data_IF_319705000877
#
_entry.id   IF_319705000877
#
_cell.length_a   1.000
_cell.length_b   1.000
_cell.length_c   1.000
_cell.angle_alpha   90.00
_cell.angle_beta   90.00
_cell.angle_gamma   90.00
#
_symmetry.space_group_name_H-M   'P 1'
#
loop_
_entity.id
_entity.type
_entity.pdbx_description
1 polymer ?
#
# COMPACT_ATOMS: atom_id res chain seq x y z
N UNK A 1 -48.42 -8.22 24.49
CA UNK A 1 -47.93 -7.02 23.77
C UNK A 1 -46.20 -6.68 24.30
N UNK A 2 -45.49 -7.56 25.30
CA UNK A 2 -43.89 -7.85 25.73
C UNK A 2 -43.18 -7.96 24.62
N UNK A 3 -43.54 -8.94 23.78
CA UNK A 3 -42.82 -9.78 23.02
C UNK A 3 -41.58 -8.60 22.03
N UNK A 4 -42.48 -7.23 21.59
CA UNK A 4 -42.23 -6.30 20.56
C UNK A 4 -41.73 -5.62 21.47
N UNK A 5 -41.02 -5.13 22.07
CA UNK A 5 -40.54 -4.37 23.33
C UNK A 5 -39.05 -4.88 23.76
N UNK A 6 -39.04 -6.53 23.87
CA UNK A 6 -37.51 -6.82 23.92
C UNK A 6 -36.91 -7.02 23.31
N UNK A 7 -37.78 -7.30 21.52
CA UNK A 7 -37.22 -7.49 20.21
C UNK A 7 -36.35 -6.17 20.13
N UNK A 8 -37.09 -5.34 20.07
CA UNK A 8 -36.64 -3.67 19.74
C UNK A 8 -35.68 -3.29 20.75
N UNK A 9 -35.33 -3.57 22.07
CA UNK A 9 -34.73 -3.33 23.06
C UNK A 9 -32.88 -4.46 22.90
N UNK A 10 -33.46 -5.98 22.26
CA UNK A 10 -32.19 -6.49 21.91
C UNK A 10 -31.46 -5.66 20.47
N UNK A 11 -32.50 -5.49 19.31
CA UNK A 11 -32.02 -4.96 18.59
C UNK A 11 -31.11 -3.59 18.21
N UNK A 12 -31.23 -2.89 19.44
CA UNK A 12 -30.48 -1.33 19.98
C UNK A 12 -29.63 -1.68 20.60
N UNK A 13 -29.74 -2.68 21.01
CA UNK A 13 -28.13 -3.16 22.34
C UNK A 13 -26.91 -3.79 21.06
N UNK A 14 -28.10 -4.72 20.22
CA UNK A 14 -26.81 -4.99 19.38
C UNK A 14 -26.18 -4.60 18.16
N UNK A 15 -27.00 -3.07 17.87
CA UNK A 15 -26.49 -2.02 16.57
C UNK A 15 -25.69 -0.97 18.23
N UNK A 16 -25.79 -0.64 18.86
CA UNK A 16 -25.18 0.07 19.77
C UNK A 16 -23.78 -0.95 19.84
N UNK A 17 -23.64 -2.29 20.26
CA UNK A 17 -22.68 -2.65 20.32
C UNK A 17 -21.66 -2.75 18.65
N UNK A 18 -22.45 -3.15 18.01
CA UNK A 18 -21.57 -3.26 16.53
C UNK A 18 -20.91 -1.51 15.92
N UNK A 19 -21.88 -0.87 16.24
CA UNK A 19 -21.49 0.52 15.86
C UNK A 19 -20.36 0.98 17.15
N UNK A 20 -20.23 0.56 18.40
CA UNK A 20 -19.66 0.59 19.47
C UNK A 20 -18.18 0.20 19.14
N UNK A 21 -18.47 -0.81 18.83
CA UNK A 21 -17.00 -2.03 18.36
C UNK A 21 -16.58 -1.27 17.16
N UNK A 22 -16.95 -0.61 15.64
CA UNK A 22 -16.38 -0.22 14.51
C UNK A 22 -15.83 1.36 14.85
N UNK A 23 -16.72 1.92 15.81
CA UNK A 23 -15.77 3.45 15.95
C UNK A 23 -14.92 3.12 17.05
N UNK A 24 -14.63 2.18 18.17
CA UNK A 24 -13.45 2.20 18.94
C UNK A 24 -12.53 1.33 18.40
N UNK A 25 -12.59 0.67 16.95
CA UNK A 25 -11.77 -0.18 16.30
C UNK A 25 -11.30 1.38 15.57
N UNK A 26 -11.79 2.01 14.38
CA UNK A 26 -11.63 2.98 13.56
C UNK A 26 -10.85 4.32 15.02
N UNK A 27 -10.47 4.11 16.44
CA UNK A 27 -10.13 5.09 16.76
C UNK A 27 -9.14 4.42 17.31
N UNK A 28 -9.08 2.78 17.24
CA UNK A 28 -7.96 2.21 17.87
C UNK A 28 -6.39 2.06 16.70
N UNK A 29 -6.99 1.84 15.38
CA UNK A 29 -6.31 2.06 14.65
C UNK A 29 -5.90 3.80 14.38
N UNK A 30 -4.42 4.05 14.31
CA UNK A 30 -4.18 5.83 14.41
C UNK A 30 -3.93 6.37 13.24
N UNK A 31 -4.00 5.84 12.48
CA UNK A 31 -4.08 6.39 10.75
C UNK A 31 -4.71 5.88 10.09
N UNK A 32 -5.24 5.96 8.81
CA UNK A 32 -5.79 5.33 7.54
C UNK A 32 -4.81 4.56 6.95
N UNK A 33 -4.13 4.64 6.81
CA UNK A 33 -3.05 3.71 6.50
C UNK A 33 -2.56 2.35 7.39
N UNK A 34 -2.56 2.65 8.97
CA UNK A 34 -2.24 1.87 9.47
C UNK A 34 -3.40 0.66 9.61
N UNK A 35 -4.66 1.41 9.58
CA UNK A 35 -6.10 0.25 9.10
C UNK A 35 -6.40 -0.37 7.88
N UNK A 36 -5.55 0.37 6.34
CA UNK A 36 -5.79 -0.27 5.57
C UNK A 36 -4.39 -1.81 5.47
N UNK A 37 -3.71 -1.40 6.60
CA UNK A 37 -2.72 -2.74 6.59
C UNK A 37 -3.46 -3.77 7.23
N UNK A 38 -3.85 -3.33 8.44
CA UNK A 38 -4.88 -4.19 9.00
C UNK A 38 -5.99 -5.16 8.48
N UNK A 39 -6.33 -4.67 7.66
CA UNK A 39 -7.22 -5.13 6.72
C UNK A 39 -6.42 -5.98 5.48
N UNK A 40 -5.15 -5.92 5.48
CA UNK A 40 -4.70 -6.84 4.50
C UNK A 40 -4.33 -8.32 4.85
N UNK A 41 -4.48 -9.09 3.73
CA UNK A 41 -4.55 -10.40 3.88
C UNK A 41 -3.85 -11.21 4.93
N UNK A 42 -3.60 -11.98 6.04
CA UNK A 42 -2.37 -11.96 6.47
C UNK A 42 -1.59 -13.04 6.22
N UNK A 43 -1.96 -13.30 4.84
CA UNK A 43 -0.63 -13.92 4.11
C UNK A 43 0.20 -12.98 3.30
N UNK A 44 -0.20 -11.75 3.12
CA UNK A 44 0.82 -10.68 2.19
C UNK A 44 2.21 -10.42 2.38
N UNK A 45 2.67 -10.59 1.43
CA UNK A 45 4.12 -10.56 1.57
C UNK A 45 4.81 -8.69 1.01
N UNK A 46 3.76 -8.47 0.45
CA UNK A 46 4.28 -7.54 -0.56
C UNK A 46 3.00 -5.87 -0.07
N UNK A 47 3.12 -5.02 0.65
CA UNK A 47 1.89 -4.03 0.47
C UNK A 47 2.58 -2.65 0.07
N UNK A 48 1.39 -2.03 -0.97
CA UNK A 48 1.48 -0.81 -1.70
C UNK A 48 0.20 0.39 -1.20
N UNK A 49 1.11 1.65 -0.47
CA UNK A 49 -0.38 2.38 -0.37
C UNK A 49 0.14 4.06 -0.37
N UNK A 50 -1.50 4.29 -1.20
CA UNK A 50 -1.51 5.65 -1.78
C UNK A 50 -2.68 6.11 -1.20
N UNK A 51 -2.34 7.26 -0.47
CA UNK A 51 -3.93 8.37 -0.13
C UNK A 51 -4.01 8.95 -1.21
N UNK A 52 -4.74 9.31 -1.78
CA UNK A 52 -5.03 9.94 -3.15
C UNK A 52 -5.78 10.96 -2.50
N UNK A 53 -6.95 11.12 -1.76
CA UNK A 53 -7.06 11.93 -0.95
C UNK A 53 -5.46 13.07 -0.61
N UNK A 54 -4.93 12.75 0.19
CA UNK A 54 -4.18 14.21 0.79
C UNK A 54 -2.72 14.22 -0.57
N UNK A 55 -2.82 13.23 -1.21
CA UNK A 55 -2.24 13.42 -2.92
C UNK A 55 -3.09 14.76 -3.30
N UNK A 56 -4.18 14.63 -3.62
CA UNK A 56 -4.66 15.61 -4.55
C UNK A 56 -5.10 17.39 -3.97
N UNK A 57 -5.14 17.08 -1.97
CA UNK A 57 -4.33 18.01 -1.20
C UNK A 57 -3.42 19.00 -1.62
N UNK A 58 -1.82 17.87 -1.68
CA UNK A 58 -0.56 18.24 -1.83
C UNK A 58 -0.34 19.08 -3.15
N UNK A 59 -1.03 18.65 -4.32
CA UNK A 59 -0.91 18.91 -6.01
C UNK A 59 -2.11 20.07 -5.63
N UNK A 60 -3.27 20.22 -5.07
CA UNK A 60 -3.84 21.21 -5.16
C UNK A 60 -4.87 21.20 -6.30
N UNK A 61 -5.31 19.63 -6.56
CA UNK A 61 -5.82 19.48 -7.26
C UNK A 61 -7.41 18.89 -6.93
N UNK A 62 -8.15 19.86 -7.82
CA UNK A 62 -9.71 19.90 -7.10
C UNK A 62 -10.42 18.69 -7.87
N UNK A 63 -10.17 17.46 -7.87
CA UNK A 63 -10.83 16.65 -8.77
C UNK A 63 -11.88 15.41 -8.05
N UNK A 64 -12.83 14.84 -8.53
CA UNK A 64 -14.32 13.95 -8.33
C UNK A 64 -14.29 13.31 -9.59
N UNK A 65 -15.27 12.00 -8.77
CA UNK A 65 -15.56 10.81 -10.24
C UNK A 65 -16.41 11.44 -11.33
N UNK A 66 -16.24 12.59 -11.71
CA UNK A 66 -16.71 13.52 -12.58
C UNK A 66 -16.02 14.33 -13.60
N UNK A 67 -14.79 14.83 -13.17
CA UNK A 67 -13.31 14.92 -13.85
C UNK A 67 -13.41 14.65 -15.15
N UNK A 68 -12.74 15.48 -15.77
CA UNK A 68 -12.57 14.61 -16.90
C UNK A 68 -11.36 13.71 -17.33
N UNK A 69 -10.67 13.27 -18.38
CA UNK A 69 -9.96 12.16 -18.40
C UNK A 69 -8.22 13.05 -17.85
N UNK A 70 -8.25 13.79 -19.31
CA UNK A 70 -7.49 15.18 -19.10
C UNK A 70 -7.33 15.38 -17.80
N UNK A 71 -7.95 16.15 -17.16
CA UNK A 71 -7.70 16.83 -15.98
C UNK A 71 -7.08 15.71 -14.73
N UNK A 72 -7.27 14.33 -14.55
CA UNK A 72 -6.86 12.72 -13.98
C UNK A 72 -5.78 13.15 -14.89
N UNK A 73 -5.20 13.07 -16.13
CA UNK A 73 -3.66 12.61 -16.20
C UNK A 73 -2.98 13.83 -16.17
N UNK A 74 -3.35 15.08 -16.10
CA UNK A 74 -2.44 16.10 -16.10
C UNK A 74 -2.19 16.16 -14.54
N UNK A 75 -3.34 15.46 -13.30
CA UNK A 75 -2.83 15.10 -12.40
C UNK A 75 -1.89 14.09 -11.48
N UNK A 76 -2.41 12.91 -12.42
CA UNK A 76 -1.38 11.75 -11.91
C UNK A 76 0.05 11.90 -12.87
N UNK A 77 0.29 12.58 -14.00
CA UNK A 77 1.79 12.91 -14.25
C UNK A 77 2.17 13.97 -13.00
N UNK A 78 1.43 14.97 -12.70
CA UNK A 78 2.17 15.82 -11.43
C UNK A 78 2.57 14.95 -9.84
N UNK A 79 1.49 13.55 -9.79
CA UNK A 79 1.96 13.12 -8.82
C UNK A 79 3.11 11.71 -9.08
N UNK A 80 3.38 11.10 -10.58
CA UNK A 80 4.68 10.72 -11.06
C UNK A 80 5.73 11.63 -10.65
N UNK A 81 5.67 13.36 -11.29
CA UNK A 81 6.74 13.75 -11.09
C UNK A 81 6.98 14.11 -9.88
N UNK A 82 6.42 14.05 -8.86
CA UNK A 82 6.78 14.20 -7.43
C UNK A 82 6.69 12.76 -6.36
N UNK A 83 6.76 11.31 -6.95
CA UNK A 83 7.08 10.48 -7.28
C UNK A 83 6.03 9.83 -5.58
N UNK A 84 4.64 10.72 -5.93
CA UNK A 84 3.79 10.31 -5.20
C UNK A 84 2.78 8.75 -5.68
N UNK A 85 3.21 8.30 -7.08
CA UNK A 85 2.22 7.11 -7.45
C UNK A 85 2.47 5.90 -8.17
N UNK A 86 4.10 5.66 -7.76
CA UNK A 86 4.66 4.74 -8.54
C UNK A 86 4.07 3.64 -7.69
N UNK A 87 3.85 3.77 -6.42
CA UNK A 87 2.90 2.42 -5.55
C UNK A 87 1.59 1.71 -6.10
N UNK A 88 0.95 3.03 -6.96
CA UNK A 88 -0.51 2.51 -7.20
C UNK A 88 -0.83 1.54 -8.68
N UNK A 89 -1.88 0.70 -7.90
CA UNK A 89 -2.10 -0.64 -9.30
C UNK A 89 -2.94 0.32 -9.94
N UNK A 90 -3.55 1.48 -9.60
CA UNK A 90 -4.59 2.33 -10.68
C UNK A 90 -4.24 2.72 -12.05
N UNK A 91 -2.90 2.91 -12.13
CA UNK A 91 -2.33 3.77 -12.99
C UNK A 91 -2.66 3.45 -14.44
N UNK A 92 -1.93 2.29 -15.20
CA UNK A 92 -2.70 1.86 -15.90
C UNK A 92 -3.74 1.57 -16.75
N UNK A 93 -4.52 1.48 -15.87
CA UNK A 93 -6.05 1.81 -15.93
C UNK A 93 -6.93 2.58 -15.61
N UNK A 94 -6.30 4.15 -15.17
CA UNK A 94 -7.02 4.93 -14.42
C UNK A 94 -8.09 5.44 -15.39
N UNK A 95 -7.96 5.57 -16.65
CA UNK A 95 -8.63 6.21 -17.48
C UNK A 95 -9.77 5.22 -18.33
N UNK A 96 -9.83 3.99 -17.91
CA UNK A 96 -10.83 3.08 -18.04
C UNK A 96 -11.40 3.17 -16.92
N UNK A 97 -10.34 3.16 -15.72
CA UNK A 97 -11.81 3.21 -14.43
C UNK A 97 -12.45 4.30 -14.43
N UNK A 98 -12.20 5.82 -14.31
CA UNK A 98 -12.54 6.69 -14.56
C UNK A 98 -14.19 7.02 -15.88
N UNK A 99 -13.82 6.33 -16.82
CA UNK A 99 -14.77 6.26 -17.87
C UNK A 99 -15.63 5.40 -17.69
N UNK A 100 -15.57 3.74 -17.22
CA UNK A 100 -16.23 2.86 -17.82
C UNK A 100 -16.68 2.38 -15.92
N UNK A 101 -15.94 2.40 -15.05
CA UNK A 101 -16.33 2.20 -13.85
C UNK A 101 -16.58 3.33 -12.94
N UNK A 102 -16.47 4.28 -13.17
CA UNK A 102 -17.07 5.18 -12.16
C UNK A 102 -16.48 5.75 -11.20
N UNK A 103 -15.24 5.11 -10.93
CA UNK A 103 -14.15 5.64 -9.82
C UNK A 103 -12.80 5.61 -10.19
N UNK A 104 -11.49 6.35 -9.86
CA UNK A 104 -10.49 6.71 -10.52
C UNK A 104 -9.20 6.95 -9.62
N UNK A 105 -8.31 7.63 -9.34
CA UNK A 105 -7.39 8.25 -7.93
C UNK A 105 -8.02 9.51 -8.40
N UNK A 106 -9.01 9.91 -9.42
CA UNK A 106 -9.32 11.38 -8.76
C UNK A 106 -10.37 11.58 -7.83
N UNK A 107 -10.73 10.19 -7.40
CA UNK A 107 -12.31 9.68 -6.78
C UNK A 107 -11.91 9.12 -5.77
N UNK A 108 -11.48 7.95 -4.98
CA UNK A 108 -10.90 6.92 -4.32
C UNK A 108 -9.97 7.74 -2.63
N UNK A 109 -10.71 7.40 -2.11
CA UNK A 109 -9.85 8.17 -0.90
C UNK A 109 -8.56 7.76 -0.38
N UNK A 110 -8.32 7.03 -0.65
CA UNK A 110 -6.95 5.85 -0.55
C UNK A 110 -6.83 4.44 -0.75
N UNK A 111 -5.52 4.20 -1.45
CA UNK A 111 -5.72 2.77 -1.97
C UNK A 111 -4.36 2.10 -1.75
N UNK A 112 -4.62 0.91 -0.82
CA UNK A 112 -4.22 -0.31 -1.00
C UNK A 112 -3.83 -1.39 -1.67
N UNK A 113 -2.23 -1.66 -2.21
CA UNK A 113 -2.18 -3.06 -3.21
C UNK A 113 -1.62 -4.00 -2.09
N UNK A 114 -1.93 -5.39 -2.03
CA UNK A 114 -1.28 -6.26 -1.05
C UNK A 114 -1.17 -7.72 -2.41
N UNK A 115 0.03 -7.86 -2.06
CA UNK A 115 0.22 -9.43 -2.83
C UNK A 115 1.03 -10.47 -1.65
N UNK A 116 0.33 -11.77 -1.80
CA UNK A 116 0.74 -12.75 -1.91
C UNK A 116 1.18 -13.68 -2.61
N UNK A 117 2.10 -15.05 -2.47
CA UNK A 117 2.12 -16.04 -3.42
C UNK A 117 0.60 -16.67 -4.22
N UNK A 118 -0.53 -16.35 -2.94
CA UNK A 118 -1.70 -17.29 -3.68
C UNK A 118 -2.19 -16.32 -4.29
N UNK A 119 -2.33 -14.97 -4.36
CA UNK A 119 -2.78 -13.75 -5.43
C UNK A 119 -2.92 -12.23 -4.80
N UNK A 120 -3.18 -11.40 -5.54
CA UNK A 120 -2.70 -10.15 -5.31
C UNK A 120 -4.51 -9.44 -5.33
N UNK A 121 -4.76 -8.27 -3.98
CA UNK A 121 -5.75 -7.52 -3.64
C UNK A 121 -5.63 -5.82 -4.02
N UNK A 122 -5.93 -5.60 -4.69
CA UNK A 122 -6.49 -3.81 -4.55
C UNK A 122 -7.72 -3.80 -3.56
N UNK A 123 -7.45 -2.53 -2.37
CA UNK A 123 -8.30 -2.28 -1.50
C UNK A 123 -8.46 -0.75 -1.81
N UNK A 124 -9.75 -0.29 -2.63
CA UNK A 124 -10.02 1.55 -2.15
C UNK A 124 -11.21 1.49 -1.21
N UNK A 125 -10.45 2.50 -0.80
CA UNK A 125 -11.84 3.21 0.07
C UNK A 125 -12.31 4.57 -0.59
N UNK A 126 -13.57 4.07 -1.11
CA UNK A 126 -14.66 5.17 -1.45
C UNK A 126 -14.20 6.44 -0.64
N UNK A 127 -15.54 7.78 -0.96
CA UNK A 127 -15.88 8.16 -0.92
C UNK A 127 -17.21 8.01 0.16
N UNK A 128 -17.86 8.72 1.61
CA UNK A 128 -18.87 8.29 1.93
C UNK A 128 -20.23 8.61 1.27
N UNK A 129 -19.79 9.57 0.24
CA UNK A 129 -21.21 9.68 -0.21
C UNK A 129 -21.09 9.27 -1.63
N UNK A 130 -20.31 7.86 -2.07
CA UNK A 130 -20.79 6.94 -3.25
C UNK A 130 -21.69 6.31 -3.45
N UNK A 131 -22.48 6.40 -4.43
CA UNK A 131 -23.52 5.61 -4.59
C UNK A 131 -23.31 4.25 -5.31
N UNK A 132 -22.79 3.02 -4.72
CA UNK A 132 -22.43 1.88 -4.37
C UNK A 132 -23.85 1.08 -5.03
N UNK A 133 -24.64 1.35 -5.94
CA UNK A 133 -25.93 1.46 -6.60
C UNK A 133 -25.26 1.86 -8.26
N UNK A 134 -24.63 3.04 -8.02
CA UNK A 134 -24.17 3.12 -9.66
C UNK A 134 -22.97 2.60 -10.02
N UNK A 135 -21.97 1.74 -8.76
CA UNK A 135 -21.06 1.19 -9.19
C UNK A 135 -21.39 -0.20 -9.92
N UNK A 136 -22.42 -1.32 -9.15
CA UNK A 136 -23.39 -2.19 -9.17
C UNK A 136 -23.68 -2.14 -10.75
N UNK A 137 -24.09 -0.62 -11.44
CA UNK A 137 -24.98 -0.65 -12.51
C UNK A 137 -23.80 -0.66 -13.46
N UNK A 138 -22.80 -0.04 -13.01
CA UNK A 138 -21.19 -0.22 -14.18
C UNK A 138 -20.97 -1.39 -14.38
N UNK A 139 -20.20 -2.19 -13.17
CA UNK A 139 -20.22 -3.34 -13.46
C UNK A 139 -21.27 -4.49 -14.32
N UNK A 140 -22.47 -4.47 -14.06
CA UNK A 140 -23.70 -5.10 -14.73
C UNK A 140 -23.40 -4.84 -16.24
N UNK A 141 -23.15 -3.61 -16.57
CA UNK A 141 -22.70 -3.23 -18.22
C UNK A 141 -21.64 -3.30 -18.46
N UNK A 142 -20.71 -3.29 -17.82
CA UNK A 142 -19.60 -3.90 -18.38
C UNK A 142 -19.22 -5.57 -18.03
N UNK A 143 -20.58 -6.39 -18.24
CA UNK A 143 -20.29 -7.50 -18.39
C UNK A 143 -20.20 -8.49 -17.39
N UNK A 144 -19.53 -7.76 -16.40
CA UNK A 144 -19.34 -8.62 -14.63
C UNK A 144 -20.81 -9.83 -14.60
N UNK A 145 -20.29 -11.09 -13.95
CA UNK A 145 -21.63 -11.75 -13.25
C UNK A 145 -21.93 -11.39 -11.63
N UNK A 146 -22.99 -10.72 -11.17
CA UNK A 146 -23.59 -10.52 -10.24
C UNK A 146 -23.24 -11.81 -9.66
N UNK A 147 -22.84 -11.48 -8.26
CA UNK A 147 -22.81 -13.06 -6.82
C UNK A 147 -24.27 -12.62 -6.49
N UNK A 148 -24.61 -13.93 -5.39
CA UNK A 148 -25.76 -14.27 -5.56
C UNK A 148 -26.07 -13.86 -3.93
N UNK A 149 -24.73 -13.41 -3.60
CA UNK A 149 -24.49 -12.87 -2.03
C UNK A 149 -23.88 -11.03 -2.30
N UNK A 150 -25.00 -10.40 -1.40
CA UNK A 150 -24.59 -8.76 -1.54
C UNK A 150 -22.95 -8.72 -1.17
N UNK A 151 -22.08 -9.52 -0.41
CA UNK A 151 -20.69 -9.37 0.04
C UNK A 151 -20.02 -10.07 -0.89
N UNK A 152 -20.54 -10.94 -2.24
CA UNK A 152 -19.87 -11.92 -2.99
C UNK A 152 -19.55 -11.13 -3.92
N UNK A 153 -18.40 -11.95 -5.02
CA UNK A 153 -17.65 -12.00 -5.68
C UNK A 153 -18.41 -11.53 -7.20
N UNK A 154 -18.04 -10.16 -7.67
CA UNK A 154 -18.29 -10.14 -9.10
C UNK A 154 -17.51 -10.78 -10.28
N UNK A 155 -18.09 -11.75 -11.23
CA UNK A 155 -17.21 -12.45 -11.66
C UNK A 155 -17.20 -12.08 -13.17
N UNK A 156 -15.98 -11.26 -13.43
CA UNK A 156 -15.41 -11.02 -15.20
C UNK A 156 -14.75 -11.87 -15.64
N UNK A 157 -13.33 -12.57 -14.66
CA UNK A 157 -12.66 -13.01 -15.19
C UNK A 157 -11.50 -12.52 -16.52
N UNK A 158 -10.41 -13.20 -16.87
CA UNK A 158 -9.66 -12.88 -17.56
C UNK A 158 -9.97 -12.74 -19.16
N UNK A 159 -10.92 -13.13 -19.40
CA UNK A 159 -11.22 -13.19 -20.85
C UNK A 159 -12.31 -11.71 -20.96
N UNK A 160 -12.86 -11.08 -19.62
CA UNK A 160 -13.76 -9.78 -20.17
C UNK A 160 -12.69 -8.81 -20.10
N UNK A 161 -11.62 -8.38 -19.20
CA UNK A 161 -10.70 -7.34 -19.17
C UNK A 161 -10.11 -7.23 -21.01
N UNK A 162 -10.12 -7.92 -21.79
CA UNK A 162 -9.82 -7.25 -22.91
C UNK A 162 -10.70 -6.70 -24.10
N UNK A 163 -11.76 -7.19 -23.41
CA UNK A 163 -12.81 -6.82 -24.30
C UNK A 163 -13.58 -5.10 -23.64
N UNK A 164 -12.93 -4.62 -22.82
CA UNK A 164 -13.70 -3.69 -21.86
C UNK A 164 -12.57 -2.84 -22.56
N UNK A 165 -11.28 -3.04 -22.53
CA UNK A 165 -10.04 -2.27 -22.94
C UNK A 165 -9.22 -2.85 -22.64
N UNK A 166 -8.14 -2.60 -23.50
CA UNK A 166 -6.66 -3.01 -23.66
C UNK A 166 -6.23 -2.23 -22.46
N UNK A 167 -5.18 -3.20 -21.60
CA UNK A 167 -4.00 -2.41 -20.92
C UNK A 167 -4.90 -2.61 -19.44
N UNK A 168 -6.11 -3.16 -19.05
CA UNK A 168 -6.17 -3.04 -17.78
C UNK A 168 -5.21 -3.97 -17.03
N UNK A 169 -5.18 -4.13 -15.85
CA UNK A 169 -4.74 -4.65 -14.86
C UNK A 169 -5.33 -5.85 -14.36
N UNK A 170 -4.61 -7.29 -14.35
CA UNK A 170 -5.22 -8.45 -13.99
C UNK A 170 -5.91 -8.79 -12.90
N UNK A 171 -5.96 -7.42 -11.65
CA UNK A 171 -6.01 -7.22 -10.74
C UNK A 171 -7.49 -6.84 -10.22
N UNK A 172 -8.01 -6.30 -11.63
CA UNK A 172 -9.27 -6.39 -11.72
C UNK A 172 -10.35 -6.87 -12.65
N UNK A 173 -9.83 -8.14 -12.76
CA UNK A 173 -10.67 -9.47 -13.00
C UNK A 173 -12.01 -10.06 -12.20
N UNK A 174 -11.90 -9.54 -11.13
CA UNK A 174 -12.93 -9.95 -9.93
C UNK A 174 -13.14 -8.76 -9.11
N UNK A 175 -14.03 -8.20 -8.59
CA UNK A 175 -14.61 -7.02 -7.87
C UNK A 175 -15.80 -7.63 -6.59
N UNK A 176 -15.57 -7.22 -5.65
CA UNK A 176 -16.06 -6.75 -4.81
C UNK A 176 -16.61 -5.79 -4.30
N UNK A 177 -18.03 -5.76 -3.92
CA UNK A 177 -18.23 -3.87 -3.07
C UNK A 177 -18.67 -4.77 -1.38
N UNK A 178 -18.21 -3.36 -0.71
CA UNK A 178 -18.45 -3.51 0.45
C UNK A 178 -18.83 -2.05 0.88
N UNK A 179 -20.19 -1.97 0.93
CA UNK A 179 -21.19 -0.93 0.49
C UNK A 179 -20.88 -0.03 2.59
N UNK A 180 -21.11 -1.14 3.31
CA UNK A 180 -20.41 -0.51 4.90
C UNK A 180 -19.47 -0.34 5.12
N UNK A 181 -18.67 -0.39 4.83
CA UNK A 181 -16.90 -0.01 5.36
C UNK A 181 -16.78 1.03 3.52
N UNK A 182 -16.85 1.20 2.79
CA UNK A 182 -17.71 2.08 1.64
C UNK A 182 -16.03 1.31 1.04
N UNK A 183 -15.97 0.55 0.54
CA UNK A 183 -14.98 -0.47 0.39
C UNK A 183 -14.91 -1.02 -1.26
N UNK A 184 -14.09 -0.49 -2.29
CA UNK A 184 -14.19 -1.48 -3.60
C UNK A 184 -13.19 -2.28 -3.06
N UNK A 185 -13.42 -3.68 -3.43
CA UNK A 185 -11.91 -4.60 -3.29
C UNK A 185 -11.82 -5.19 -4.53
N UNK A 186 -10.36 -5.67 -5.51
CA UNK A 186 -9.98 -6.19 -6.94
C UNK A 186 -9.14 -7.07 -6.60
N UNK A 187 -9.15 -8.13 -7.16
CA UNK A 187 -8.48 -8.87 -7.09
C UNK A 187 -8.09 -9.92 -8.68
N UNK A 188 -7.04 -10.37 -8.72
CA UNK A 188 -6.27 -11.28 -10.10
C UNK A 188 -7.16 -12.22 -10.05
N UNK A 189 -7.71 -12.90 -8.74
CA UNK A 189 -8.25 -14.56 -8.55
C UNK A 189 -9.59 -13.91 -7.97
N UNK A 190 -10.97 -15.19 -7.99
CA UNK A 190 -11.85 -14.97 -7.34
C UNK A 190 -11.72 -15.30 -5.54
N UNK A 191 -10.97 -16.51 -5.65
CA UNK A 191 -10.82 -17.09 -4.62
C UNK A 191 -9.61 -16.50 -3.13
N UNK A 192 -9.16 -16.07 -3.92
CA UNK A 192 -8.36 -14.85 -2.94
C UNK A 192 -8.94 -13.66 -2.60
N UNK A 193 -9.63 -13.16 -3.66
CA UNK A 193 -10.70 -12.26 -2.95
C UNK A 193 -11.88 -12.56 -2.13
N UNK A 194 -12.42 -13.73 -2.09
CA UNK A 194 -13.64 -13.97 -1.31
C UNK A 194 -13.28 -14.33 -0.05
N UNK A 195 -11.46 -14.59 0.24
CA UNK A 195 -10.64 -15.48 1.30
C UNK A 195 -10.76 -13.94 1.79
N UNK A 196 -10.04 -12.58 1.35
CA UNK A 196 -10.01 -11.26 1.77
C UNK A 196 -10.64 -11.13 2.15
N UNK A 197 -11.99 -10.55 1.64
CA UNK A 197 -13.38 -10.42 2.26
C UNK A 197 -13.67 -11.02 4.09
N UNK A 198 -13.38 -12.10 4.15
CA UNK A 198 -13.68 -13.47 5.08
C UNK A 198 -12.43 -12.84 6.41
N UNK A 199 -11.73 -11.60 5.99
CA UNK A 199 -10.47 -11.71 7.02
C UNK A 199 -9.84 -10.01 6.68
N UNK A 200 -11.03 -9.17 6.92
CA UNK A 200 -10.67 -7.96 6.76
C UNK A 200 -10.83 -7.43 8.31
N UNK A 201 -11.04 -8.14 9.50
CA UNK A 201 -10.84 -7.42 10.25
C UNK A 201 -10.56 -8.69 11.35
N UNK A 202 -9.36 -9.35 10.95
CA UNK A 202 -8.57 -10.35 11.68
C UNK A 202 -7.06 -9.42 12.20
N UNK A 203 -6.74 -8.01 11.50
CA UNK A 203 -5.52 -7.91 11.98
C UNK A 203 -4.26 -7.61 11.67
N UNK A 204 -4.53 -7.93 10.01
CA UNK A 204 -3.33 -8.07 8.67
C UNK A 204 -2.48 -9.00 8.87
N UNK A 205 -1.16 -8.68 8.21
CA UNK A 205 -0.15 -9.68 8.03
C UNK A 205 0.53 -9.47 9.24
N UNK A 206 1.19 -10.51 10.34
CA UNK A 206 1.69 -10.81 10.70
C UNK A 206 3.48 -9.67 11.07
N UNK A 207 3.50 -8.81 11.88
CA UNK A 207 5.21 -8.54 12.07
C UNK A 207 5.11 -7.09 11.51
N UNK A 208 4.18 -6.68 10.52
CA UNK A 208 4.46 -5.31 9.48
C UNK A 208 3.20 -4.36 10.42
N UNK A 209 2.82 -4.25 11.98
CA UNK A 209 2.23 -3.49 12.55
C UNK A 209 3.22 -2.01 13.06
N UNK A 210 4.12 -2.59 13.59
CA UNK A 210 5.29 -1.69 14.46
C UNK A 210 6.04 -0.67 12.95
N UNK A 211 6.27 -1.46 12.13
CA UNK A 211 6.82 -0.36 11.03
C UNK A 211 5.53 0.50 10.12
N UNK A 212 4.54 0.38 9.93
CA UNK A 212 3.30 1.17 9.21
C UNK A 212 2.92 2.06 10.55
N UNK A 213 3.11 1.22 11.91
CA UNK A 213 2.60 2.60 13.18
C UNK A 213 4.13 3.92 13.11
N UNK A 214 5.15 3.64 13.20
CA UNK A 214 6.37 4.16 12.89
C UNK A 214 6.87 5.00 11.77
N UNK A 215 6.05 4.70 10.57
CA UNK A 215 5.48 5.29 8.85
C UNK A 215 4.47 6.43 9.38
N UNK A 216 3.59 6.82 10.26
CA UNK A 216 2.74 7.70 10.40
C UNK A 216 1.79 7.56 9.30
N UNK A 217 1.49 8.94 8.98
CA UNK A 217 0.47 9.35 7.79
C UNK A 217 0.91 9.62 6.29
N UNK A 218 1.86 8.13 5.40
CA UNK A 218 2.28 8.77 4.31
C UNK A 218 1.45 9.15 2.82
N UNK A 219 1.92 10.17 2.87
CA UNK A 219 0.95 9.81 1.24
C UNK A 219 1.16 8.94 0.28
N UNK A 220 2.53 8.39 0.07
CA UNK A 220 2.66 7.05 -0.80
C UNK A 220 3.33 6.01 0.12
N UNK A 221 3.29 4.70 0.07
CA UNK A 221 4.39 4.20 0.77
C UNK A 221 4.82 2.68 0.41
N UNK A 222 5.29 1.75 0.42
CA UNK A 222 5.81 0.08 -0.03
C UNK A 222 6.11 -0.29 1.62
N UNK A 223 5.53 -1.42 1.41
CA UNK A 223 6.08 -2.43 3.06
C UNK A 223 5.91 -3.92 2.65
N UNK A 224 7.59 -4.25 3.33
CA UNK A 224 7.28 -5.66 2.88
C UNK A 224 7.63 -6.60 4.10
N UNK A 225 7.17 -7.82 4.54
CA UNK A 225 7.91 -8.98 5.33
C UNK A 225 9.02 -9.13 5.30
N UNK A 226 10.31 -9.29 6.35
CA UNK A 226 11.52 -9.81 6.26
C UNK A 226 11.78 -10.69 5.03
N UNK A 227 10.99 -11.89 5.09
CA UNK A 227 11.40 -12.66 4.08
C UNK A 227 11.11 -12.30 2.70
N UNK A 228 10.47 -11.02 1.83
CA UNK A 228 10.19 -10.61 1.20
C UNK A 228 11.20 -9.13 0.49
N UNK A 229 11.89 -8.77 1.86
CA UNK A 229 12.74 -7.96 1.89
C UNK A 229 14.19 -8.55 1.64
N UNK A 230 14.38 -9.58 2.45
CA UNK A 230 15.46 -10.23 2.28
C UNK A 230 15.76 -10.62 1.20
N UNK A 231 14.20 -11.17 0.01
CA UNK A 231 14.77 -11.95 -1.02
C UNK A 231 14.28 -10.88 -2.65
N UNK A 232 13.88 -9.87 -2.35
CA UNK A 232 13.57 -8.70 -3.26
C UNK A 232 14.52 -7.73 -3.20
N UNK A 233 15.22 -7.50 -2.44
CA UNK A 233 15.91 -6.09 -2.41
C UNK A 233 17.16 -6.83 -2.09
N UNK A 234 17.59 -8.08 -1.93
CA UNK A 234 18.78 -8.86 -1.78
C UNK A 234 19.97 -8.48 -3.08
N UNK A 235 20.84 -8.11 -2.29
CA UNK A 235 22.28 -7.95 -3.65
C UNK A 235 22.47 -9.35 -3.97
N UNK A 236 22.15 -10.79 -3.97
CA UNK A 236 22.21 -11.42 -4.83
C UNK A 236 21.73 -11.29 -6.37
N UNK A 237 20.44 -10.59 -6.26
CA UNK A 237 19.94 -9.86 -7.47
C UNK A 237 21.13 -9.32 -8.55
N UNK A 238 22.14 -8.36 -7.89
CA UNK A 238 23.15 -7.47 -8.72
C UNK A 238 23.58 -8.50 -9.23
N UNK A 239 24.65 -7.47 -10.27
CA UNK A 239 25.62 -8.27 -10.69
C UNK A 239 26.28 -8.69 -10.35
N UNK A 240 27.33 -9.64 -10.48
CA UNK A 240 28.77 -10.18 -9.72
C UNK A 240 29.62 -9.23 -9.53
N UNK A 241 30.08 -8.29 -10.26
CA UNK A 241 30.90 -6.56 -9.45
C UNK A 241 30.26 -6.39 -8.54
N UNK A 242 28.97 -5.60 -8.46
CA UNK A 242 28.02 -4.90 -7.46
C UNK A 242 27.97 -6.05 -5.87
N UNK A 243 27.83 -7.22 -6.50
CA UNK A 243 28.32 -7.86 -4.88
C UNK A 243 29.14 -7.84 -4.47
N UNK A 244 30.37 -8.23 -4.89
CA UNK A 244 32.02 -8.12 -4.73
C UNK A 244 31.64 -6.71 -4.19
N UNK A 245 31.31 -5.61 -4.63
CA UNK A 245 31.55 -4.51 -4.16
C UNK A 245 30.60 -4.13 -2.97
N UNK A 246 29.49 -4.21 -2.80
CA UNK A 246 28.24 -4.63 -1.89
C UNK A 246 29.02 -5.37 -0.57
N UNK A 247 29.73 -6.76 -0.84
CA UNK A 247 30.65 -7.66 0.56
C UNK A 247 31.49 -6.53 0.82
N UNK A 248 32.47 -6.02 0.07
CA UNK A 248 33.07 -5.22 0.66
C UNK A 248 32.59 -3.48 1.77
N UNK A 249 31.55 -3.20 1.25
CA UNK A 249 31.29 -1.93 1.72
C UNK A 249 30.09 -2.56 3.31
N UNK A 250 29.96 -3.90 2.93
CA UNK A 250 29.10 -3.99 4.31
C UNK A 250 30.52 -4.63 5.34
N UNK A 251 31.18 -5.15 4.89
CA UNK A 251 32.43 -5.37 5.38
C UNK A 251 32.93 -4.37 6.47
N UNK A 252 33.12 -2.98 5.77
CA UNK A 252 33.56 -1.98 6.49
C UNK A 252 32.45 -1.51 7.26
N UNK A 253 31.42 -1.20 6.67
CA UNK A 253 29.96 -0.92 7.38
C UNK A 253 29.58 -1.23 9.23
N UNK A 254 30.30 -2.62 9.34
CA UNK A 254 29.98 -3.58 10.33
C UNK A 254 28.67 -4.85 10.38
N UNK A 255 28.44 -4.84 11.20
CA UNK A 255 27.27 -6.21 11.32
C UNK A 255 26.11 -5.43 11.16
N UNK A 256 25.16 -6.58 9.58
CA UNK A 256 24.06 -6.80 9.32
C UNK A 256 23.48 -7.49 9.77
N UNK A 257 21.90 -7.22 9.88
CA UNK A 257 21.41 -8.62 10.49
C UNK A 257 19.99 -8.21 9.71
N UNK A 258 19.76 -9.61 9.42
CA UNK A 258 17.96 -10.13 8.74
C UNK A 258 17.36 -9.19 9.13
N UNK A 259 16.35 -8.31 8.45
CA UNK A 259 15.55 -7.19 8.03
C UNK A 259 14.14 -8.26 8.73
N UNK A 260 13.27 -7.75 9.80
CA UNK A 260 12.13 -8.54 10.37
C UNK A 260 10.80 -8.01 9.20
N UNK A 261 11.06 -6.72 9.01
CA UNK A 261 9.77 -6.04 8.07
C UNK A 261 10.37 -4.86 7.74
N UNK A 262 9.88 -4.40 6.72
CA UNK A 262 10.45 -2.84 5.55
C UNK A 262 9.54 -1.90 5.48
N UNK A 263 9.37 -0.90 5.55
CA UNK A 263 8.61 0.37 5.19
C UNK A 263 9.48 1.52 4.31
N UNK A 264 9.05 1.81 3.30
CA UNK A 264 9.73 2.96 2.67
C UNK A 264 8.62 4.00 2.64
N UNK A 265 8.19 5.29 2.78
CA UNK A 265 7.26 5.85 2.56
C UNK A 265 7.68 7.20 2.80
N UNK A 266 6.59 8.32 1.07
CA UNK A 266 7.12 9.50 0.98
C UNK A 266 5.45 10.17 1.95
N UNK A 267 6.43 10.99 2.59
CA UNK A 267 5.84 11.80 3.73
C UNK A 267 5.15 12.75 3.17
N UNK A 268 4.31 13.85 4.08
CA UNK A 268 4.30 15.45 3.90
C UNK A 268 5.16 15.57 4.09
N UNK A 269 5.25 16.82 2.99
CA UNK A 269 6.53 17.56 2.80
C UNK A 269 7.30 17.25 1.99
N UNK A 270 7.33 15.52 1.27
CA UNK A 270 8.00 14.92 0.35
C UNK A 270 9.26 14.61 0.77
N UNK A 271 9.87 14.27 1.87
CA UNK A 271 10.74 13.43 2.69
C UNK A 271 10.70 12.07 2.72
N UNK A 272 11.66 11.14 2.34
CA UNK A 272 11.25 10.20 2.82
C UNK A 272 11.43 9.05 3.53
N UNK A 273 10.77 8.31 4.61
CA UNK A 273 10.84 7.58 5.77
C UNK A 273 10.79 6.39 5.41
N UNK A 274 12.51 6.09 6.17
CA UNK A 274 12.38 4.20 5.95
C UNK A 274 12.68 3.73 7.48
N UNK A 275 11.44 2.46 7.26
CA UNK A 275 11.26 2.26 8.94
C UNK A 275 11.85 0.40 8.66
N UNK A 276 12.88 0.38 9.23
CA UNK A 276 13.35 -1.17 9.44
C UNK A 276 12.95 -1.95 10.58
N UNK A 277 12.06 -3.14 10.35
CA UNK A 277 12.34 -3.74 11.72
C UNK A 277 13.55 -4.83 12.16
N UNK A 278 13.66 -5.11 13.68
CA UNK A 278 14.54 -5.96 13.83
C UNK A 278 14.18 -6.96 15.14
N UNK A 279 15.01 -8.22 15.06
CA UNK A 279 14.82 -9.00 16.31
C UNK A 279 14.46 -8.55 17.50
N UNK A 280 15.41 -7.56 17.71
CA UNK A 280 15.85 -6.91 19.00
C UNK A 280 16.25 -5.53 18.82
N UNK A 281 15.91 -4.92 20.21
CA UNK A 281 16.86 -3.27 20.41
C UNK A 281 18.34 -3.43 19.86
N UNK A 282 18.67 -4.26 20.57
CA UNK A 282 20.18 -5.12 20.20
C UNK A 282 20.49 -4.69 18.83
N UNK A 283 19.96 -5.51 18.08
CA UNK A 283 20.15 -5.50 17.01
C UNK A 283 19.61 -4.43 15.80
N UNK A 284 18.87 -3.60 16.42
CA UNK A 284 18.45 -1.84 15.65
C UNK A 284 19.37 -1.36 15.89
N UNK A 285 19.95 -1.12 17.42
CA UNK A 285 21.14 -0.34 17.35
C UNK A 285 22.73 -0.29 16.57
N UNK A 286 22.94 -1.69 16.80
CA UNK A 286 23.93 -2.27 15.59
C UNK A 286 23.44 -1.77 14.16
N UNK A 287 22.64 -2.01 13.67
CA UNK A 287 21.96 -2.00 11.92
C UNK A 287 21.91 -0.25 12.21
N UNK A 288 21.32 0.53 12.99
CA UNK A 288 21.47 2.17 12.78
C UNK A 288 22.79 2.31 12.15
N UNK A 289 23.83 2.35 12.84
CA UNK A 289 25.48 2.63 12.87
C UNK A 289 25.55 2.13 11.45
N UNK A 290 25.34 1.03 10.92
CA UNK A 290 26.21 0.02 9.38
C UNK A 290 25.07 0.56 8.52
N UNK A 291 23.56 0.54 8.71
CA UNK A 291 22.90 1.07 7.54
C UNK A 291 22.49 2.69 7.31
N UNK A 292 23.37 3.27 8.41
CA UNK A 292 23.38 4.87 8.10
C UNK A 292 24.92 4.84 6.95
N UNK A 293 25.91 4.31 7.06
CA UNK A 293 27.62 3.95 6.48
C UNK A 293 26.77 3.59 5.20
N UNK A 294 25.88 2.43 4.82
CA UNK A 294 25.71 1.83 3.57
C UNK A 294 24.65 2.57 2.66
N UNK A 295 23.76 3.38 3.48
CA UNK A 295 23.07 4.67 2.93
C UNK A 295 23.44 6.04 2.55
N UNK A 296 25.16 5.93 2.48
CA UNK A 296 25.52 7.18 2.40
C UNK A 296 27.05 7.55 1.25
N UNK A 297 26.43 6.70 0.49
CA UNK A 297 27.91 6.11 -0.02
C UNK A 297 27.14 5.29 -1.47
N UNK A 298 28.63 4.61 -1.49
CA UNK A 298 28.13 3.74 -3.61
C UNK A 298 26.95 3.02 -3.51
N UNK A 299 26.15 2.95 -4.37
CA UNK A 299 24.92 2.64 -4.52
C UNK A 299 25.00 0.92 -5.22
N UNK A 300 25.64 0.29 -5.25
CA UNK A 300 25.69 -1.07 -6.47
C UNK A 300 24.41 -1.83 -6.19
N UNK A 301 24.25 -2.35 -7.64
CA UNK A 301 22.85 -2.92 -7.99
C UNK A 301 21.92 -1.46 -8.36
N UNK A 302 21.75 -0.52 -8.30
CA UNK A 302 20.98 0.40 -8.57
C UNK A 302 21.81 1.65 -9.64
N UNK A 303 24.30 1.26 -9.49
CA UNK A 303 24.35 2.35 -9.95
C UNK A 303 24.76 3.53 -9.39
N UNK A 304 25.72 4.58 -9.51
CA UNK A 304 25.84 5.62 -8.59
C UNK A 304 25.79 5.58 -7.44
N UNK A 305 25.94 6.84 -6.94
CA UNK A 305 25.93 6.68 -4.93
C UNK A 305 24.49 7.26 -4.52
N UNK A 306 24.33 6.82 -3.53
CA UNK A 306 22.95 7.11 -2.81
C UNK A 306 22.52 8.88 -2.76
N UNK A 307 24.11 9.68 -2.07
CA UNK A 307 24.07 10.82 -2.19
C UNK A 307 23.99 11.70 -3.42
N UNK A 308 23.67 11.13 -4.65
CA UNK A 308 23.14 11.65 -5.93
C UNK A 308 21.57 11.80 -6.08
N UNK A 309 20.99 10.78 -4.94
CA UNK A 309 18.97 10.61 -5.10
C UNK A 309 18.99 11.62 -4.26
N UNK A 310 19.52 10.96 -2.59
CA UNK A 310 18.88 12.09 -1.46
C UNK A 310 20.07 12.28 -0.74
N UNK A 311 19.52 12.89 0.56
CA UNK A 311 20.45 13.43 1.44
C UNK A 311 20.13 12.91 2.69
N UNK A 312 20.88 11.87 3.33
CA UNK A 312 20.75 11.20 4.05
C UNK A 312 20.21 11.91 5.76
N UNK A 313 19.31 12.09 6.42
CA UNK A 313 19.46 12.62 7.25
C UNK A 313 19.44 11.94 8.67
N UNK A 314 18.27 12.33 9.94
CA UNK A 314 18.30 11.61 10.99
C UNK A 314 18.35 9.81 10.96
N UNK A 315 19.56 8.90 11.56
CA UNK A 315 19.23 7.39 11.26
C UNK A 315 19.30 7.47 13.07
N UNK A 316 18.02 6.65 13.35
CA UNK A 316 17.91 6.23 14.92
C UNK A 316 16.97 4.88 15.35
N UNK A 317 17.79 4.51 16.09
CA UNK A 317 16.83 2.79 16.57
C UNK A 317 16.24 3.58 17.84
N UNK A 318 14.68 2.93 17.79
CA UNK A 318 13.79 3.14 18.61
C UNK A 318 13.11 1.93 19.01
N UNK A 319 13.28 1.21 20.22
CA UNK A 319 13.01 -0.54 20.16
C UNK A 319 13.70 -1.20 18.98
N UNK A 320 13.18 -2.18 18.53
CA UNK A 320 13.62 -3.00 17.37
C UNK A 320 13.51 -2.11 16.09
N UNK A 321 12.93 -0.53 16.33
CA UNK A 321 13.46 -0.06 15.05
C UNK A 321 14.25 0.70 14.65
N UNK A 322 14.61 0.71 13.15
CA UNK A 322 15.41 1.55 12.80
C UNK A 322 15.18 2.20 12.16
N UNK A 323 14.76 3.94 11.92
CA UNK A 323 14.16 4.87 10.78
C UNK A 323 15.43 5.82 10.55
N UNK A 324 15.37 6.01 9.60
CA UNK A 324 16.29 6.45 8.29
C UNK A 324 15.14 7.73 7.65
N UNK A 325 15.49 9.24 7.66
CA UNK A 325 15.07 9.95 7.24
C UNK A 325 15.39 10.22 5.99
N UNK A 326 15.09 10.56 5.12
CA UNK A 326 15.83 10.84 3.17
C UNK A 326 15.63 11.88 2.75
N UNK A 327 15.90 12.98 2.78
CA UNK A 327 15.95 13.93 1.46
C UNK A 327 15.75 13.96 0.37
N UNK A 328 14.98 13.59 -0.62
CA UNK A 328 15.39 13.66 -1.97
C UNK A 328 16.12 14.98 -2.73
N UNK A 329 17.37 14.56 -3.47
CA UNK A 329 17.48 15.69 -4.33
C UNK A 329 16.34 15.61 -5.39
N UNK A 330 15.98 17.17 -5.87
CA UNK A 330 15.78 17.68 -6.84
C UNK A 330 15.90 16.39 -8.41
N UNK A 331 14.38 16.10 -8.67
CA UNK A 331 14.58 15.26 -9.47
C UNK A 331 14.70 13.98 -9.37
N UNK A 332 15.04 13.28 -8.40
CA UNK A 332 15.27 12.34 -7.78
C UNK A 332 14.34 11.24 -7.42
N UNK A 333 13.39 9.92 -7.48
CA UNK A 333 12.47 9.37 -7.43
C UNK A 333 12.72 8.19 -6.70
N UNK A 334 12.94 8.66 -5.33
CA UNK A 334 13.76 7.49 -4.12
C UNK A 334 12.90 6.61 -4.04
N UNK A 335 11.83 6.75 -3.93
CA UNK A 335 10.18 5.69 -3.80
C UNK A 335 10.56 4.58 -4.84
N UNK A 336 10.34 5.04 -5.90
CA UNK A 336 10.49 4.29 -7.43
C UNK A 336 11.94 3.63 -7.29
N UNK A 337 12.65 4.54 -7.23
CA UNK A 337 14.38 3.97 -7.38
C UNK A 337 14.55 2.76 -6.71
N UNK A 338 14.06 2.65 -5.35
CA UNK A 338 14.51 2.34 -3.49
C UNK A 338 13.70 1.06 -3.21
N UNK A 339 11.96 1.33 -3.79
CA UNK A 339 11.65 0.32 -3.26
C UNK A 339 11.92 -1.26 -4.15
N UNK A 340 12.19 -1.58 -5.78
CA UNK A 340 12.09 -2.67 -5.97
C UNK A 340 13.73 -2.39 -6.40
N UNK A 341 14.35 -3.94 -6.59
CA UNK A 341 15.60 -4.55 -7.05
C UNK A 341 16.93 -4.00 -5.84
N UNK A 342 17.47 -4.44 -5.74
CA UNK A 342 19.19 -4.78 -5.37
C UNK A 342 19.21 -3.36 -4.20
N UNK A 343 19.14 -3.96 -2.72
CA UNK A 343 18.89 -2.29 -2.42
C UNK A 343 20.25 -2.27 -0.87
N UNK A 344 21.51 -1.95 -0.87
CA UNK A 344 22.42 -2.00 0.01
C UNK A 344 22.16 -2.09 1.39
N UNK A 345 21.62 -0.94 1.51
CA UNK A 345 21.33 -0.36 3.36
C UNK A 345 20.18 -1.37 3.34
N UNK A 346 19.40 -2.09 2.35
CA UNK A 346 18.35 -3.02 3.22
C UNK A 346 18.65 -4.84 2.76
N UNK A 347 19.89 -4.92 2.57
CA UNK A 347 20.61 -6.03 2.32
C UNK A 347 20.09 -7.10 3.73
N UNK A 348 19.74 -8.04 3.70
CA UNK A 348 20.34 -9.46 4.81
C UNK A 348 21.52 -9.96 3.77
#
# INVERSE_FOLDING_TARGET
MPQRTVLAGVGVLVLALVAGGFLWWRASSGTDFEGAVHMAPPDAERLSWTDWAAVRTELGASLSADSSVHDMDAFLNKAYERDLSPSSALLESADVLQQKFGFSPASVQWELFSQSKQGAVVMLRMPDSTDFGSLEAHLTSLGFTRPSDDKGVWQGGGSLLPSIAAGLTPELQYVALDEADHLVLTSDTADYLHTTIGHLDDGGPEGLADVTDASGEPLAASVYTGDYTCSALAMSQADPSDQQEAESLVTQAGKVNPISAFAMSVQPSGHVLVVMGFESDDQAKTNADSRAALASGPAPGQGGDFADRFKLGKVAADGSLVTMDLTPVKGAYVLSDLSSGPLLFATC
#
